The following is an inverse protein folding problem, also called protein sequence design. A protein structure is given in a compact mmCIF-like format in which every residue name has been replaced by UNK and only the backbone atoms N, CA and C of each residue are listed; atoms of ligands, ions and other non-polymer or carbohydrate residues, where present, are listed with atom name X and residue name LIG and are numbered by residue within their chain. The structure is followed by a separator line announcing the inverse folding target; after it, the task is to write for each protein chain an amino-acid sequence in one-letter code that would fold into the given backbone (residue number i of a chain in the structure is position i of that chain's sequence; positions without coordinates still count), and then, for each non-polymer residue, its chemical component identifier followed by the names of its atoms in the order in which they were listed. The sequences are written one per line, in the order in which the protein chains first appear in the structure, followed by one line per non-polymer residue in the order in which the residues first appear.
data_IF_247947493399
#
_entry.id   IF_247947493399
#
_cell.length_a   1.000
_cell.length_b   1.000
_cell.length_c   1.000
_cell.angle_alpha   90.00
_cell.angle_beta   90.00
_cell.angle_gamma   90.00
#
_symmetry.space_group_name_H-M   'P 1'
#
loop_
_entity.id
_entity.type
_entity.pdbx_description
1 polymer ?
#
# COMPACT_ATOMS: atom_id res chain seq x y z
N UNK A 1 6.72 32.06 -7.01
CA UNK A 1 7.08 32.01 -5.56
C UNK A 1 8.00 30.22 -6.28
N UNK A 2 9.08 30.73 -6.03
CA UNK A 2 10.09 29.16 -6.62
C UNK A 2 10.07 28.63 -5.92
N UNK A 3 9.77 26.99 -6.29
CA UNK A 3 9.81 25.67 -6.09
C UNK A 3 11.17 25.50 -5.35
N UNK A 4 11.66 25.57 -4.07
CA UNK A 4 12.88 24.86 -4.02
C UNK A 4 13.08 23.04 -4.78
N UNK A 5 14.41 23.13 -5.76
CA UNK A 5 14.12 21.91 -6.17
C UNK A 5 13.77 20.61 -5.27
N UNK A 6 14.79 20.73 -3.89
CA UNK A 6 14.94 20.04 -2.93
C UNK A 6 13.52 18.87 -2.36
N UNK A 7 12.76 19.83 -2.56
CA UNK A 7 11.23 19.46 -1.66
C UNK A 7 10.78 18.05 -3.11
N UNK A 8 10.48 17.40 -2.90
CA UNK A 8 9.79 16.14 -4.01
C UNK A 8 8.37 17.05 -2.96
N UNK A 9 7.65 16.83 -4.11
CA UNK A 9 5.82 16.89 -3.54
C UNK A 9 5.38 15.80 -3.03
N UNK A 10 5.52 14.87 -2.48
CA UNK A 10 5.05 14.11 -1.48
C UNK A 10 3.94 14.27 -0.90
N UNK A 11 3.35 15.39 -0.46
CA UNK A 11 2.50 16.26 0.12
C UNK A 11 1.05 16.25 -1.28
N UNK A 12 1.52 16.37 -2.53
CA UNK A 12 0.57 16.31 -3.52
C UNK A 12 0.09 15.05 -3.65
N UNK A 13 -1.33 15.03 -4.28
CA UNK A 13 -1.67 13.55 -4.83
C UNK A 13 -1.50 13.64 -5.99
N UNK A 14 -1.03 14.40 -7.03
CA UNK A 14 -0.75 14.38 -8.17
C UNK A 14 0.65 13.76 -8.74
N UNK A 15 1.52 14.00 -7.53
CA UNK A 15 2.97 12.92 -6.86
C UNK A 15 2.63 11.85 -7.16
N UNK A 16 2.07 11.52 -6.25
CA UNK A 16 1.79 9.67 -6.17
C UNK A 16 0.52 8.96 -7.34
N UNK A 17 -0.26 10.10 -7.72
CA UNK A 17 -1.00 9.66 -9.31
C UNK A 17 0.16 9.39 -10.57
N UNK A 18 1.02 9.97 -10.47
CA UNK A 18 2.15 9.88 -12.04
C UNK A 18 3.04 8.77 -11.30
N UNK A 19 3.54 8.88 -10.26
CA UNK A 19 4.29 7.56 -9.50
C UNK A 19 3.32 6.41 -10.01
N UNK A 20 2.49 5.96 -9.52
CA UNK A 20 1.54 4.65 -9.38
C UNK A 20 1.59 4.51 -10.89
N UNK A 21 1.45 5.06 -12.26
CA UNK A 21 0.98 4.87 -13.09
C UNK A 21 1.99 4.51 -13.71
N UNK A 22 3.26 5.51 -13.24
CA UNK A 22 4.71 4.89 -13.92
C UNK A 22 5.22 3.53 -13.46
N UNK A 23 4.70 3.29 -12.61
CA UNK A 23 5.45 2.01 -11.87
C UNK A 23 4.72 0.59 -12.53
N UNK A 24 3.40 1.02 -12.41
CA UNK A 24 2.16 -0.05 -13.13
C UNK A 24 2.73 -0.41 -14.99
N UNK A 25 3.55 0.85 -15.53
CA UNK A 25 3.56 0.65 -16.67
C UNK A 25 4.83 0.36 -16.97
N UNK A 26 5.92 0.30 -16.18
CA UNK A 26 7.26 -0.29 -15.61
C UNK A 26 7.04 -1.56 -15.49
N UNK A 27 6.50 -2.23 -14.81
CA UNK A 27 6.47 -3.34 -13.88
C UNK A 27 5.19 -4.33 -14.11
N UNK A 28 4.29 -3.74 -14.72
CA UNK A 28 3.13 -4.25 -14.87
C UNK A 28 1.74 -4.25 -13.58
N UNK A 29 0.68 -4.73 -13.59
CA UNK A 29 -0.72 -4.72 -12.74
C UNK A 29 -0.34 -5.13 -11.22
N UNK A 30 0.40 -6.37 -11.22
CA UNK A 30 1.18 -6.94 -9.81
C UNK A 30 1.88 -6.34 -9.54
N UNK A 31 2.95 -5.68 -9.79
CA UNK A 31 3.61 -4.61 -9.03
C UNK A 31 3.68 -4.23 -7.40
N UNK A 32 4.39 -4.90 -6.52
CA UNK A 32 4.21 -4.18 -4.94
C UNK A 32 5.42 -3.56 -4.78
N UNK A 33 5.31 -2.92 -4.23
CA UNK A 33 6.92 -1.81 -4.09
C UNK A 33 6.47 -1.26 -2.14
N UNK A 34 7.22 -1.79 -1.45
CA UNK A 34 7.12 -0.85 -0.22
C UNK A 34 8.18 0.00 0.36
N UNK A 35 7.98 1.09 0.03
CA UNK A 35 8.33 2.39 0.61
C UNK A 35 10.03 2.84 1.15
N UNK A 36 9.65 2.17 2.87
CA UNK A 36 10.93 2.27 3.96
C UNK A 36 10.78 0.73 3.98
N UNK A 37 10.28 -0.04 4.79
CA UNK A 37 10.42 -1.79 5.05
C UNK A 37 9.38 -2.04 4.24
N UNK A 38 10.21 -3.51 3.74
CA UNK A 38 9.47 -4.90 2.71
C UNK A 38 8.73 -5.18 3.92
N UNK A 39 7.44 -5.90 3.69
CA UNK A 39 6.51 -6.57 4.24
C UNK A 39 7.23 -7.63 5.22
N UNK A 40 8.21 -8.28 4.79
CA UNK A 40 8.72 -9.52 5.55
C UNK A 40 9.68 -8.86 6.74
N UNK A 41 9.84 -7.89 6.93
CA UNK A 41 11.06 -7.33 8.12
C UNK A 41 9.29 -6.50 8.85
N UNK A 42 8.66 -6.64 8.48
CA UNK A 42 7.35 -5.37 9.03
C UNK A 42 6.51 -6.75 10.00
N UNK A 43 6.58 -7.90 9.13
CA UNK A 43 5.56 -9.08 9.87
C UNK A 43 5.94 -9.23 11.36
N UNK A 44 7.11 -9.67 11.46
CA UNK A 44 7.77 -10.16 12.41
C UNK A 44 6.73 -9.74 13.87
N UNK A 45 6.95 -8.39 13.77
CA UNK A 45 6.65 -7.09 14.37
C UNK A 45 4.74 -7.09 14.80
N UNK A 46 4.32 -6.82 13.68
CA UNK A 46 2.64 -7.48 13.18
C UNK A 46 2.35 -8.71 13.99
N UNK A 47 2.62 -9.45 13.49
CA UNK A 47 2.21 -10.78 14.34
C UNK A 47 2.56 -10.90 15.48
N UNK A 48 3.62 -10.17 16.51
CA UNK A 48 3.85 -9.99 17.87
C UNK A 48 2.54 -9.16 18.61
N UNK A 49 2.29 -8.42 18.01
CA UNK A 49 1.09 -7.45 18.56
C UNK A 49 -0.29 -7.62 18.37
N UNK A 50 -0.64 -8.17 16.71
CA UNK A 50 -1.50 -7.98 16.10
C UNK A 50 -2.04 -10.05 15.78
N UNK A 51 -1.08 -10.17 15.78
CA UNK A 51 -1.51 -12.21 15.95
C UNK A 51 -2.11 -12.76 16.75
N UNK A 52 -2.09 -12.04 18.26
CA UNK A 52 -3.18 -12.77 19.14
C UNK A 52 -4.80 -12.43 18.90
N UNK A 53 -5.18 -11.66 17.61
CA UNK A 53 -6.23 -12.30 17.34
C UNK A 53 -6.61 -11.83 15.80
N UNK A 54 -7.33 -12.59 14.76
CA UNK A 54 -7.12 -12.57 12.97
C UNK A 54 -8.38 -11.72 13.13
N UNK A 55 -9.19 -11.86 14.55
CA UNK A 55 -10.67 -11.01 14.09
C UNK A 55 -10.53 -9.27 14.25
N UNK A 56 -9.22 -9.00 14.55
CA UNK A 56 -8.92 -7.47 14.41
C UNK A 56 -9.98 -6.54 13.03
N UNK A 57 -10.36 -5.10 13.54
CA UNK A 57 -10.01 -4.77 12.12
C UNK A 57 -8.80 -4.01 12.07
N UNK A 58 -8.42 -3.95 10.68
CA UNK A 58 -7.17 -3.25 10.83
C UNK A 58 -7.35 -2.27 9.61
N UNK A 59 -6.73 -1.10 10.00
CA UNK A 59 -6.96 0.23 9.07
C UNK A 59 -5.49 0.72 8.55
N UNK A 60 -5.19 -0.02 7.40
CA UNK A 60 -3.70 0.75 6.62
C UNK A 60 -3.90 1.85 5.80
N UNK A 61 -3.23 3.09 6.41
CA UNK A 61 -3.02 4.21 6.09
C UNK A 61 -2.18 4.30 4.94
N UNK A 62 -2.02 5.07 4.20
CA UNK A 62 -1.41 5.26 2.75
C UNK A 62 -0.92 3.89 2.26
N UNK A 63 -1.59 2.80 1.92
CA UNK A 63 -1.61 2.07 1.85
C UNK A 63 -0.57 1.68 0.64
N UNK A 64 -0.74 2.71 -0.44
CA UNK A 64 0.15 2.57 -2.30
C UNK A 64 -0.20 1.34 -2.54
N UNK A 65 1.08 0.58 -3.01
CA UNK A 65 1.11 -0.99 -3.79
C UNK A 65 1.58 -1.71 -2.58
N UNK A 66 1.59 -1.55 -1.71
CA UNK A 66 2.45 -2.36 -0.72
C UNK A 66 1.34 -3.57 -0.67
N UNK A 67 2.37 -4.89 -0.31
CA UNK A 67 1.99 -6.31 -0.29
C UNK A 67 0.98 -6.64 0.88
N UNK A 68 1.40 -5.95 2.05
CA UNK A 68 0.71 -5.80 3.07
C UNK A 68 -0.33 -6.16 3.53
N UNK A 69 -1.73 -5.48 2.82
CA UNK A 69 -2.77 -5.98 2.92
C UNK A 69 -2.93 -7.43 2.67
N UNK A 70 -2.36 -7.72 1.28
CA UNK A 70 -2.73 -9.20 0.95
C UNK A 70 -1.74 -10.55 1.55
N UNK A 71 -0.71 -9.48 2.01
CA UNK A 71 0.17 -10.82 3.11
C UNK A 71 -0.63 -10.91 4.54
N UNK A 72 -1.06 -9.92 5.24
CA UNK A 72 -2.16 -10.02 6.47
C UNK A 72 -3.37 -10.93 5.99
N UNK A 73 -3.73 -10.83 4.88
CA UNK A 73 -5.09 -11.58 4.46
C UNK A 73 -5.03 -12.87 5.00
N UNK A 74 -3.90 -13.89 3.69
CA UNK A 74 -2.90 -15.02 3.94
C UNK A 74 -2.97 -15.60 5.34
N UNK A 75 -2.45 -14.45 6.04
CA UNK A 75 -2.14 -14.63 7.78
C UNK A 75 -3.70 -14.71 8.05
N UNK A 76 -4.77 -14.69 7.96
CA UNK A 76 -5.78 -14.79 8.34
C UNK A 76 -6.76 -13.75 8.92
N UNK A 77 -5.88 -12.58 8.84
CA UNK A 77 -7.20 -10.95 8.79
C UNK A 77 -7.67 -10.80 7.75
N UNK A 78 -8.92 -10.96 8.21
CA UNK A 78 -10.43 -10.71 7.02
C UNK A 78 -10.84 -9.65 7.06
N UNK A 79 -10.88 -8.37 7.95
CA UNK A 79 -11.09 -7.13 8.35
C UNK A 79 -9.91 -6.26 7.77
N UNK A 80 -9.82 -6.22 6.62
CA UNK A 80 -8.85 -5.38 6.24
C UNK A 80 -9.35 -4.25 5.79
N UNK A 81 -9.14 -2.65 5.88
CA UNK A 81 -9.19 -1.56 4.89
C UNK A 81 -8.04 -0.97 4.94
N UNK A 82 -6.97 -1.09 3.30
CA UNK A 82 -6.89 -0.36 3.14
C UNK A 82 -6.98 1.14 2.53
N UNK A 83 -6.51 2.18 2.78
CA UNK A 83 -6.47 3.60 2.30
C UNK A 83 -5.63 4.35 1.39
N UNK A 84 -5.70 5.05 0.45
CA UNK A 84 -4.75 5.87 -0.06
C UNK A 84 -5.43 7.15 -0.65
N UNK A 85 -4.54 8.38 -0.72
CA UNK A 85 -5.19 9.44 -1.34
C UNK A 85 -4.80 9.62 -2.69
N UNK A 86 -4.44 8.66 -3.13
CA UNK A 86 -4.33 8.47 -5.20
C UNK A 86 -5.55 7.43 -5.35
N UNK A 87 -6.22 8.07 -5.68
CA UNK A 87 -7.53 7.09 -6.83
C UNK A 87 -7.00 6.21 -7.92
N UNK A 88 -5.49 6.24 -8.06
CA UNK A 88 -5.42 5.56 -9.00
C UNK A 88 -4.59 4.13 -8.70
N UNK A 89 -3.98 4.21 -7.55
CA UNK A 89 -3.39 3.16 -6.63
C UNK A 89 -4.91 2.27 -5.79
N UNK A 90 -6.13 2.97 -5.53
CA UNK A 90 -7.11 2.33 -5.03
C UNK A 90 -7.43 1.72 -6.58
N UNK A 91 -7.78 2.17 -7.44
CA UNK A 91 -8.81 1.34 -8.68
C UNK A 91 -7.68 0.45 -8.61
N UNK A 92 -6.20 0.51 -8.59
CA UNK A 92 -5.44 -0.60 -9.55
C UNK A 92 -5.60 -1.99 -8.22
N UNK A 93 -5.76 -1.71 -6.92
CA UNK A 93 -5.55 -2.31 -5.96
C UNK A 93 -6.89 -3.12 -6.24
N UNK A 94 -8.02 -2.29 -6.85
CA UNK A 94 -9.64 -3.07 -6.44
C UNK A 94 -9.48 -3.99 -7.76
N UNK A 95 -8.75 -3.58 -8.78
CA UNK A 95 -8.70 -4.52 -10.32
C UNK A 95 -8.27 -5.61 -9.51
N UNK A 96 -6.88 -5.60 -8.86
CA UNK A 96 -5.84 -6.89 -8.74
C UNK A 96 -6.67 -7.48 -7.85
N UNK A 97 -7.17 -7.05 -6.74
CA UNK A 97 -8.12 -8.30 -5.63
C UNK A 97 -9.29 -8.71 -6.31
N UNK A 98 -10.08 -7.82 -7.20
CA UNK A 98 -11.52 -8.26 -7.70
C UNK A 98 -11.63 -9.54 -7.67
N UNK A 99 -10.76 -11.00 -7.61
CA UNK A 99 -11.25 -12.20 -7.68
C UNK A 99 -10.79 -13.36 -6.19
N UNK A 100 -10.26 -12.10 -5.24
CA UNK A 100 -10.07 -13.00 -4.13
C UNK A 100 -11.12 -12.92 -3.16
#
# INVERSE_FOLDING_TARGET
MDSNPDCHAYGETAYWDRRYNEERRKHGINHTFDWYLPCEELWPIIQTYCGVNKAFKVLILGCGSSALCEVMYNMGFTQITGIDKSQVIIAHLQHRYQHQ
#
